data_IF_010634471388
#
_entry.id   IF_010634471388
#
_cell.length_a   1.000
_cell.length_b   1.000
_cell.length_c   1.000
_cell.angle_alpha   90.00
_cell.angle_beta   90.00
_cell.angle_gamma   90.00
#
_symmetry.space_group_name_H-M   'P 1'
#
loop_
_entity.id
_entity.type
_entity.pdbx_description
1 polymer ?
#
# COMPACT_ATOMS: atom_id res chain seq x y z
N UNK A 1 2.96 7.01 -15.51
CA UNK A 1 2.34 6.69 -16.97
C UNK A 1 1.08 5.64 -16.76
N UNK A 2 0.10 5.95 -17.64
CA UNK A 2 -1.11 4.95 -17.37
C UNK A 2 -1.65 4.80 -18.59
N UNK A 3 -2.04 3.55 -19.12
CA UNK A 3 -2.15 2.82 -20.51
C UNK A 3 -1.08 2.85 -21.69
N UNK A 4 -0.58 2.25 -20.72
CA UNK A 4 0.92 1.00 -21.47
C UNK A 4 0.79 -0.03 -21.48
N UNK A 5 -0.51 -0.84 -21.64
CA UNK A 5 -0.77 -2.04 -21.43
C UNK A 5 0.64 -3.31 -21.48
N UNK A 6 0.80 -2.73 -20.55
CA UNK A 6 1.89 -4.07 -19.63
C UNK A 6 1.20 -5.06 -18.71
N UNK A 7 -0.05 -5.23 -18.52
CA UNK A 7 -1.12 -6.18 -18.08
C UNK A 7 -0.44 -6.06 -16.14
N UNK A 8 0.57 -5.13 -16.06
CA UNK A 8 0.91 -4.86 -14.70
C UNK A 8 0.18 -4.31 -13.50
N UNK A 9 -0.95 -3.49 -13.72
CA UNK A 9 -1.76 -2.67 -13.37
C UNK A 9 -2.79 -4.10 -11.79
N UNK A 10 -2.72 -3.43 -10.57
CA UNK A 10 -3.43 -3.89 -9.11
C UNK A 10 -4.64 -3.06 -9.01
N UNK A 11 -5.34 -3.90 -8.27
CA UNK A 11 -6.76 -3.11 -7.64
C UNK A 11 -6.20 -1.62 -6.99
N UNK A 12 -7.20 -1.23 -7.92
CA UNK A 12 -6.88 0.93 -7.59
C UNK A 12 -6.01 1.45 -8.40
N UNK A 13 -5.25 1.08 -9.49
CA UNK A 13 -4.46 1.86 -10.41
C UNK A 13 -5.32 1.90 -11.54
N UNK A 14 -4.92 3.26 -12.31
CA UNK A 14 -5.24 3.69 -12.87
C UNK A 14 -5.21 3.00 -14.36
N UNK A 15 -6.26 3.13 -15.34
CA UNK A 15 -6.45 2.41 -16.87
C UNK A 15 -7.00 2.70 -17.63
N UNK A 16 -7.00 2.54 -18.69
CA UNK A 16 -7.54 2.78 -20.10
C UNK A 16 -8.04 1.71 -20.60
N UNK A 17 -7.27 0.52 -20.61
CA UNK A 17 -7.97 -0.69 -21.20
C UNK A 17 -7.33 -2.01 -20.46
N UNK A 18 -8.20 -2.88 -20.72
CA UNK A 18 -7.83 -4.32 -19.67
C UNK A 18 -6.54 -5.05 -19.72
N UNK A 19 -6.01 -4.44 -21.29
CA UNK A 19 -4.33 -4.37 -21.64
C UNK A 19 -3.72 -3.87 -20.03
N UNK A 20 -3.96 -3.04 -19.71
CA UNK A 20 -3.15 -1.90 -18.45
C UNK A 20 -3.36 -2.73 -17.09
N UNK A 21 -4.18 -4.05 -16.80
CA UNK A 21 -4.67 -4.29 -15.87
C UNK A 21 -3.97 -6.08 -15.49
N UNK A 22 -4.08 -6.08 -14.09
CA UNK A 22 -3.83 -8.64 -14.35
C UNK A 22 -4.77 -8.57 -14.39
N UNK A 23 -5.82 -8.20 -14.47
CA UNK A 23 -7.60 -8.47 -14.44
C UNK A 23 -8.49 -7.42 -15.30
N UNK A 24 -9.05 -6.56 -15.14
CA UNK A 24 -9.97 -5.88 -16.34
C UNK A 24 -9.63 -4.29 -15.46
N UNK A 25 -9.96 -3.74 -16.34
CA UNK A 25 -9.87 -2.23 -16.36
C UNK A 25 -11.58 -1.55 -15.98
N UNK A 26 -12.31 -1.29 -15.23
CA UNK A 26 -13.79 -0.78 -14.86
C UNK A 26 -13.40 0.81 -14.41
N UNK A 27 -14.05 1.36 -15.36
CA UNK A 27 -14.58 2.49 -15.31
C UNK A 27 -13.15 3.23 -15.05
N UNK A 28 -12.02 3.04 -15.58
CA UNK A 28 -10.58 3.57 -15.71
C UNK A 28 -9.88 3.33 -14.50
N UNK A 29 -10.40 2.42 -14.05
CA UNK A 29 -9.74 1.73 -12.54
C UNK A 29 -9.34 0.23 -12.83
N UNK A 30 -7.99 -0.38 -12.60
CA UNK A 30 -8.05 -1.56 -12.42
C UNK A 30 -8.73 -2.11 -11.31
N UNK A 31 -9.40 -3.34 -11.52
CA UNK A 31 -10.22 -4.14 -10.70
C UNK A 31 -9.53 -5.93 -10.39
N UNK A 32 -8.25 -6.01 -10.63
CA UNK A 32 -7.61 -6.89 -9.89
C UNK A 32 -7.28 -7.31 -8.55
N UNK A 33 -6.47 -8.38 -8.50
CA UNK A 33 -6.12 -8.38 -7.15
C UNK A 33 -5.22 -7.25 -6.40
N UNK A 34 -5.09 -6.65 -5.16
CA UNK A 34 -4.37 -5.79 -4.35
C UNK A 34 -2.51 -6.36 -4.63
N UNK A 35 -2.01 -5.55 -5.09
CA UNK A 35 -0.40 -5.21 -5.62
C UNK A 35 0.14 -6.04 -4.51
N UNK A 36 0.85 -7.43 -4.79
CA UNK A 36 1.41 -8.27 -3.36
C UNK A 36 2.65 -7.50 -3.30
N UNK A 37 2.59 -6.59 -1.99
CA UNK A 37 3.25 -5.00 -1.45
C UNK A 37 2.49 -4.17 -0.57
N UNK A 38 1.32 -4.79 -0.65
CA UNK A 38 0.16 -3.39 0.66
C UNK A 38 -0.62 -4.28 1.09
N UNK A 39 -0.30 -5.63 0.97
CA UNK A 39 -0.79 -6.57 2.87
C UNK A 39 0.95 -6.53 3.57
N UNK A 40 1.61 -6.11 3.56
CA UNK A 40 3.17 -6.71 3.89
C UNK A 40 2.79 -6.67 5.46
N UNK A 41 3.27 -7.75 5.80
CA UNK A 41 1.83 -7.92 7.40
C UNK A 41 3.18 -7.09 8.13
N UNK A 42 2.86 -5.70 8.78
CA UNK A 42 3.67 -5.03 9.65
C UNK A 42 3.63 -5.66 10.84
N UNK A 43 4.89 -5.08 11.64
CA UNK A 43 4.93 -5.77 13.01
C UNK A 43 4.25 -5.50 13.91
N UNK A 44 2.79 -6.28 14.27
CA UNK A 44 1.73 -6.14 15.10
C UNK A 44 2.57 -5.43 16.31
N UNK A 45 1.55 -5.10 17.21
CA UNK A 45 1.71 -4.50 18.55
C UNK A 45 2.09 -3.08 18.90
N UNK A 46 2.42 -2.53 17.79
CA UNK A 46 2.52 -1.06 18.02
C UNK A 46 1.69 -0.25 17.72
N UNK A 47 0.64 -0.78 16.78
CA UNK A 47 -0.39 0.15 16.28
C UNK A 47 -1.73 0.81 16.99
N UNK A 48 -1.60 1.99 17.44
CA UNK A 48 -2.81 3.02 18.40
C UNK A 48 -1.89 3.10 19.74
N UNK A 49 -0.50 2.81 19.79
CA UNK A 49 0.05 2.98 20.91
C UNK A 49 0.19 4.29 21.42
N UNK A 50 0.77 5.45 20.36
CA UNK A 50 0.83 6.41 20.60
C UNK A 50 2.51 6.86 21.79
N UNK A 51 2.82 5.72 21.46
CA UNK A 51 4.09 5.67 22.53
C UNK A 51 5.64 6.01 21.85
N UNK A 52 5.74 6.15 20.54
CA UNK A 52 7.21 6.34 19.60
C UNK A 52 7.66 4.99 19.39
N UNK A 53 7.05 3.81 19.96
CA UNK A 53 8.26 2.48 19.73
C UNK A 53 7.68 2.05 18.57
N UNK A 54 7.62 1.91 17.48
CA UNK A 54 7.11 1.42 16.70
C UNK A 54 8.44 1.43 15.84
N UNK A 55 9.15 0.39 15.42
CA UNK A 55 10.18 0.18 14.28
C UNK A 55 10.16 -0.20 13.34
N UNK A 56 10.76 -0.07 12.11
CA UNK A 56 10.58 0.00 10.88
C UNK A 56 10.04 -1.65 10.66
N UNK A 57 9.44 -0.88 9.63
CA UNK A 57 7.86 -2.03 9.75
C UNK A 57 7.09 -2.36 10.28
N UNK A 58 6.84 -1.31 11.81
CA UNK A 58 6.30 -2.08 12.26
C UNK A 58 4.79 -1.51 12.08
N UNK A 59 3.31 -2.16 12.49
CA UNK A 59 1.77 -1.28 12.02
C UNK A 59 1.67 0.26 12.78
N UNK A 60 1.03 0.83 12.33
CA UNK A 60 0.81 2.12 13.00
C UNK A 60 -0.73 2.98 12.59
N UNK A 61 -1.60 4.00 13.40
CA UNK A 61 -2.32 4.12 12.81
C UNK A 61 -1.78 5.74 12.92
N UNK A 62 -0.84 6.75 13.42
CA UNK A 62 -0.32 7.27 13.17
C UNK A 62 1.08 7.47 13.61
N UNK A 63 1.67 8.99 13.31
CA UNK A 63 3.09 9.12 13.40
C UNK A 63 3.46 8.85 15.15
N UNK A 64 2.74 9.14 15.53
CA UNK A 64 3.17 8.97 17.72
C UNK A 64 3.01 7.23 17.93
N UNK A 65 2.76 6.70 16.73
CA UNK A 65 3.44 4.65 16.59
C UNK A 65 4.41 4.43 16.48
N UNK A 66 5.40 5.36 16.34
CA UNK A 66 6.53 5.24 15.50
C UNK A 66 7.80 5.98 15.67
N UNK A 67 8.88 5.47 16.05
CA UNK A 67 10.31 5.87 16.00
C UNK A 67 10.17 7.34 14.91
N UNK A 68 9.88 7.22 13.82
CA UNK A 68 9.87 7.54 12.72
C UNK A 68 8.65 8.36 12.32
N UNK A 69 8.54 8.22 10.76
CA UNK A 69 7.11 8.41 10.35
C UNK A 69 6.24 7.11 9.94
N UNK A 70 4.82 7.05 10.18
CA UNK A 70 4.04 6.17 9.50
C UNK A 70 3.03 6.56 8.32
N UNK A 71 4.21 5.69 7.33
CA UNK A 71 3.39 5.62 5.97
C UNK A 71 2.53 4.74 5.53
N UNK A 72 1.85 4.63 5.02
CA UNK A 72 0.16 3.54 4.70
C UNK A 72 0.69 2.82 5.85
N UNK A 73 0.20 2.89 6.68
CA UNK A 73 0.31 2.20 7.90
C UNK A 73 1.09 1.43 8.40
N UNK A 74 2.57 1.83 8.06
CA UNK A 74 3.79 1.23 8.50
C UNK A 74 4.98 2.41 9.14
N UNK A 75 5.26 1.89 9.97
CA UNK A 75 6.59 3.10 10.66
C UNK A 75 7.99 2.67 9.63
N UNK A 76 8.50 3.89 9.14
CA UNK A 76 9.58 3.84 8.26
C UNK A 76 10.88 4.19 8.76
N UNK A 77 12.07 4.09 8.41
CA UNK A 77 13.44 4.04 8.92
C UNK A 77 13.13 5.69 8.75
N UNK A 78 14.29 6.23 10.12
CA UNK A 78 14.25 7.40 10.09
C UNK A 78 15.53 7.98 9.12
#
# INVERSE_FOLDING_TARGET
SFGLANGDGYNGDCCKTNDDCRDACIRGVCNGPAAPGNTGSCKKGYKGLGNGDGPLNACCASDDDCQSACIRSRCTAP
#
